data_IF_128030326650
#
_entry.id   IF_128030326650
#
_cell.length_a   1.000
_cell.length_b   1.000
_cell.length_c   1.000
_cell.angle_alpha   90.00
_cell.angle_beta   90.00
_cell.angle_gamma   90.00
#
_symmetry.space_group_name_H-M   'P 1'
#
loop_
_entity.id
_entity.type
_entity.pdbx_description
1 polymer ?
#
# COMPACT_ATOMS: atom_id res chain seq x y z
N UNK A 1 -1.55 -31.03 -17.06
CA UNK A 1 -1.39 -29.93 -17.52
C UNK A 1 -0.35 -29.31 -18.56
N UNK A 2 -0.02 -29.17 -20.30
CA UNK A 2 1.12 -29.19 -20.44
C UNK A 2 1.44 -27.97 -20.80
N UNK A 3 2.15 -27.27 -19.91
CA UNK A 3 2.80 -26.43 -19.57
C UNK A 3 3.66 -25.97 -21.02
N UNK A 4 3.74 -26.89 -21.58
CA UNK A 4 4.68 -26.38 -23.16
C UNK A 4 3.76 -25.25 -23.83
N UNK A 5 2.53 -25.71 -23.94
CA UNK A 5 1.45 -24.41 -24.79
C UNK A 5 1.33 -23.02 -24.19
N UNK A 6 1.52 -22.92 -23.13
CA UNK A 6 1.74 -21.45 -22.40
C UNK A 6 2.66 -20.75 -23.51
N UNK A 7 1.95 -19.43 -23.89
CA UNK A 7 3.16 -18.85 -24.62
C UNK A 7 3.50 -17.30 -23.62
N UNK A 8 2.66 -16.73 -22.39
CA UNK A 8 2.85 -15.53 -21.95
C UNK A 8 1.80 -15.85 -20.20
N UNK A 9 2.73 -15.61 -19.29
CA UNK A 9 2.36 -15.72 -18.10
C UNK A 9 2.51 -14.43 -17.44
N UNK A 10 1.39 -13.50 -16.83
CA UNK A 10 1.94 -12.24 -16.32
C UNK A 10 1.43 -12.42 -14.75
N UNK A 11 2.17 -11.99 -13.99
CA UNK A 11 2.24 -12.16 -12.79
C UNK A 11 1.98 -10.35 -12.15
N UNK A 12 0.95 -10.21 -10.93
CA UNK A 12 0.90 -8.91 -9.95
C UNK A 12 2.03 -9.53 -9.14
N UNK A 13 2.65 -8.02 -8.61
CA UNK A 13 4.16 -8.26 -7.71
C UNK A 13 3.65 -8.63 -6.73
N UNK A 14 2.57 -8.23 -5.72
CA UNK A 14 2.38 -8.17 -4.43
C UNK A 14 1.87 -9.33 -3.79
N UNK A 15 1.96 -9.73 -3.21
CA UNK A 15 1.41 -11.56 -2.37
C UNK A 15 2.01 -12.82 -3.02
N UNK A 16 2.96 -12.31 -4.31
CA UNK A 16 2.99 -13.35 -5.52
C UNK A 16 4.66 -13.39 -5.99
N UNK A 17 5.32 -12.39 -5.78
CA UNK A 17 6.70 -12.39 -5.83
C UNK A 17 7.20 -11.42 -5.18
N UNK A 18 6.82 -10.45 -4.43
CA UNK A 18 7.23 -9.53 -3.28
C UNK A 18 6.52 -9.32 -1.79
N UNK A 19 6.66 -9.24 -0.88
CA UNK A 19 6.05 -8.87 0.10
C UNK A 19 6.49 -7.65 0.73
N UNK A 20 5.49 -6.96 1.96
CA UNK A 20 6.18 -5.65 2.43
C UNK A 20 7.13 -6.66 4.06
N UNK A 21 8.17 -6.38 4.36
CA UNK A 21 9.34 -6.68 5.19
C UNK A 21 7.98 -6.57 6.41
N UNK A 22 7.18 -5.27 6.70
CA UNK A 22 6.74 -5.04 8.09
C UNK A 22 5.59 -4.35 7.49
N UNK A 23 4.64 -4.47 8.55
CA UNK A 23 3.31 -3.61 7.97
C UNK A 23 3.59 -2.27 7.95
N UNK A 24 2.96 -1.15 7.46
CA UNK A 24 2.73 0.01 7.09
C UNK A 24 2.86 0.72 8.40
N UNK A 25 1.75 0.49 9.06
CA UNK A 25 1.75 1.53 10.54
C UNK A 25 2.77 1.20 11.45
N UNK A 26 3.65 0.16 11.09
CA UNK A 26 5.13 -0.56 11.83
C UNK A 26 6.20 0.81 11.37
N UNK A 27 6.27 0.64 9.75
CA UNK A 27 7.38 1.60 9.14
C UNK A 27 6.81 3.14 9.53
N UNK A 28 5.46 3.48 9.73
CA UNK A 28 5.36 4.75 9.94
C UNK A 28 5.60 5.30 11.32
N UNK A 29 5.30 4.08 12.64
CA UNK A 29 5.79 4.40 13.67
C UNK A 29 7.47 4.46 13.86
N UNK A 30 7.91 3.54 13.28
CA UNK A 30 9.48 3.58 13.26
C UNK A 30 9.73 5.38 12.38
N UNK A 31 9.62 5.27 11.87
CA UNK A 31 10.40 6.60 11.00
C UNK A 31 9.49 7.59 11.64
N UNK A 32 8.47 7.67 12.35
CA UNK A 32 7.68 8.80 13.20
C UNK A 32 8.47 9.18 14.24
N UNK A 33 9.30 8.27 14.91
CA UNK A 33 9.80 8.05 16.26
C UNK A 33 11.59 8.14 15.98
N UNK A 34 11.98 8.49 15.22
CA UNK A 34 12.96 8.91 14.66
C UNK A 34 13.60 10.19 14.53
N UNK A 35 12.29 10.87 14.02
CA UNK A 35 12.04 12.24 13.75
C UNK A 35 10.94 12.68 15.21
N UNK A 36 10.65 12.02 16.69
CA UNK A 36 10.66 12.44 17.96
C UNK A 36 8.74 12.41 17.96
N UNK A 37 7.77 12.00 16.88
CA UNK A 37 6.65 11.76 16.62
C UNK A 37 6.20 10.45 17.51
N UNK A 38 6.04 9.92 18.15
CA UNK A 38 5.72 8.94 19.43
C UNK A 38 4.20 8.30 19.03
N UNK A 39 3.94 7.31 18.43
CA UNK A 39 2.49 7.19 17.61
C UNK A 39 2.03 5.91 17.85
N UNK A 40 1.13 5.17 18.63
CA UNK A 40 0.49 3.37 18.78
C UNK A 40 0.50 2.63 17.44
N UNK A 41 0.94 1.27 17.47
CA UNK A 41 1.48 1.32 15.69
C UNK A 41 -0.09 0.50 15.76
N UNK A 42 -1.00 -0.12 16.74
CA UNK A 42 -2.10 -0.78 16.57
C UNK A 42 -3.01 0.62 15.38
N UNK A 43 -2.83 2.08 16.55
CA UNK A 43 -3.57 3.16 16.15
C UNK A 43 -3.11 3.15 14.44
N UNK A 44 -1.77 3.18 13.97
CA UNK A 44 -1.63 3.94 12.77
C UNK A 44 -1.92 2.27 12.32
N UNK A 45 -2.12 1.15 12.51
CA UNK A 45 -2.36 0.28 10.94
C UNK A 45 -3.73 0.37 11.20
N UNK A 46 -4.50 0.70 11.84
CA UNK A 46 -5.82 0.93 11.97
C UNK A 46 -6.41 1.75 10.97
N UNK A 47 -5.27 3.08 11.05
CA UNK A 47 -6.41 4.34 10.85
C UNK A 47 -5.71 4.41 9.19
N UNK A 48 -4.48 3.44 9.07
CA UNK A 48 -4.03 3.59 7.79
C UNK A 48 -4.66 2.33 7.10
N UNK A 49 -5.17 1.47 7.62
CA UNK A 49 -6.11 0.85 6.38
C UNK A 49 -7.94 1.52 6.00
N UNK A 50 -8.53 2.43 6.99
CA UNK A 50 -9.63 3.17 7.25
C UNK A 50 -8.90 4.15 6.43
N UNK A 51 -7.77 4.88 6.26
CA UNK A 51 -8.12 6.07 5.65
C UNK A 51 -7.60 5.29 3.59
N UNK A 52 -6.94 4.28 3.50
CA UNK A 52 -6.40 3.39 2.44
C UNK A 52 -8.35 3.19 1.58
N UNK A 53 -8.82 2.81 2.48
CA UNK A 53 -10.18 2.26 2.14
C UNK A 53 -10.64 3.49 1.32
N UNK A 54 -10.88 4.55 2.45
CA UNK A 54 -11.75 5.87 2.38
C UNK A 54 -11.13 6.62 0.53
N UNK A 55 -9.63 6.76 0.56
CA UNK A 55 -9.24 7.05 -0.11
C UNK A 55 -9.23 6.87 -1.91
N UNK A 56 -9.42 5.15 -1.39
CA UNK A 56 -9.71 4.44 -2.71
C UNK A 56 -11.14 4.39 -3.31
N UNK A 57 -12.00 5.02 -2.05
CA UNK A 57 -13.13 5.00 -2.63
C UNK A 57 -13.91 6.46 -3.11
N UNK A 58 -12.82 7.89 -2.49
CA UNK A 58 -13.38 9.13 -2.89
C UNK A 58 -12.48 9.57 -4.05
N UNK A 59 -11.30 8.77 -4.28
CA UNK A 59 -10.51 9.04 -5.30
C UNK A 59 -9.34 7.96 -5.52
N UNK A 60 -10.28 6.91 -6.84
CA UNK A 60 -9.94 6.03 -7.71
C UNK A 60 -8.77 6.18 -8.44
N UNK A 61 -8.00 5.12 -8.41
CA UNK A 61 -6.44 5.57 -9.41
C UNK A 61 -5.45 6.30 -8.84
N UNK A 62 -5.56 6.26 -7.61
CA UNK A 62 -4.28 6.87 -6.52
C UNK A 62 -5.17 8.78 -6.95
N UNK A 63 -6.36 9.05 -7.15
CA UNK A 63 -6.72 10.26 -7.46
C UNK A 63 -6.42 10.95 -8.99
N UNK A 64 -5.83 10.31 -10.18
CA UNK A 64 -5.56 10.49 -11.28
C UNK A 64 -6.44 11.70 -12.10
N UNK A 65 -7.86 11.59 -11.57
CA UNK A 65 -9.11 13.24 -12.01
C UNK A 65 -9.71 13.71 -10.72
N UNK A 66 -8.94 13.71 -9.43
CA UNK A 66 -9.49 13.97 -8.57
C UNK A 66 -8.96 15.28 -7.82
N UNK A 67 -7.01 15.69 -8.87
CA UNK A 67 -6.66 16.94 -8.19
C UNK A 67 -5.81 16.28 -7.04
N UNK A 68 -5.76 15.22 -6.75
CA UNK A 68 -4.72 14.99 -5.61
C UNK A 68 -3.86 13.36 -6.69
N UNK A 69 -3.53 13.23 -7.58
CA UNK A 69 -3.17 12.89 -7.83
C UNK A 69 -1.06 13.65 -7.88
N UNK A 70 -0.10 12.39 -8.10
CA UNK A 70 1.49 12.85 -8.11
C UNK A 70 1.89 14.17 -8.86
N UNK A 71 0.91 14.18 -10.15
CA UNK A 71 1.34 15.42 -10.96
C UNK A 71 0.80 16.94 -10.59
N UNK A 72 0.33 17.03 -9.76
CA UNK A 72 -0.42 18.16 -9.39
C UNK A 72 -0.11 19.24 -8.56
#
# INVERSE_FOLDING_TARGET
>A
MNLSKLRLVTFDVTGTLLRLRTAPGQQYGEIGAMYGIVADNNMLNRNFKEQFIRMNAEHPNYGLKSGIGWEN
#
